data_IF_360792206387
#
_entry.id   IF_360792206387
#
_cell.length_a   1.000
_cell.length_b   1.000
_cell.length_c   1.000
_cell.angle_alpha   90.00
_cell.angle_beta   90.00
_cell.angle_gamma   90.00
#
_symmetry.space_group_name_H-M   'P 1'
#
loop_
_entity.id
_entity.type
_entity.pdbx_description
1 polymer ?
#
# COMPACT_ATOMS: atom_id res chain seq x y z
N UNK A 1 45.49 2.87 59.67
CA UNK A 1 45.87 1.44 58.99
C UNK A 1 44.29 0.44 60.03
N UNK A 2 43.09 0.94 59.59
CA UNK A 2 42.29 -0.03 60.40
C UNK A 2 41.93 -1.61 59.41
N UNK A 3 42.28 -2.58 60.52
CA UNK A 3 41.90 -3.97 60.79
C UNK A 3 40.54 -4.41 60.15
N UNK A 4 40.66 -4.72 59.18
CA UNK A 4 39.26 -6.05 58.81
C UNK A 4 38.98 -6.33 59.65
N UNK A 5 37.93 -6.19 60.33
CA UNK A 5 36.65 -7.37 61.03
C UNK A 5 35.79 -8.28 59.98
N UNK A 6 35.98 -9.51 60.09
CA UNK A 6 35.43 -10.69 59.11
C UNK A 6 34.14 -10.79 60.02
N UNK A 7 32.72 -10.50 59.31
CA UNK A 7 31.51 -11.20 59.57
C UNK A 7 31.58 -12.83 58.84
N UNK A 8 31.72 -13.01 60.16
CA UNK A 8 31.69 -14.48 60.28
C UNK A 8 30.09 -15.25 59.64
N UNK A 9 30.04 -15.89 58.22
CA UNK A 9 28.75 -15.86 57.66
C UNK A 9 27.78 -17.13 58.19
N UNK A 10 26.35 -17.35 58.62
CA UNK A 10 25.83 -18.21 59.32
C UNK A 10 26.27 -19.59 58.52
N UNK A 11 26.09 -20.67 59.34
CA UNK A 11 26.67 -21.77 58.42
C UNK A 11 24.97 -22.54 57.62
N UNK A 12 25.40 -23.43 56.89
CA UNK A 12 24.22 -23.80 56.21
C UNK A 12 23.44 -25.41 56.65
N UNK A 13 21.93 -24.69 56.92
CA UNK A 13 21.10 -25.83 56.98
C UNK A 13 21.62 -27.05 56.50
N UNK A 14 21.89 -28.18 56.97
CA UNK A 14 22.03 -29.23 56.25
C UNK A 14 20.86 -29.97 55.64
N UNK A 15 21.38 -30.10 54.37
CA UNK A 15 20.49 -30.85 54.02
C UNK A 15 19.73 -32.53 54.53
N UNK A 16 18.51 -32.71 54.80
CA UNK A 16 18.23 -33.71 55.31
C UNK A 16 18.01 -34.53 54.06
N UNK A 17 18.71 -35.55 53.77
CA UNK A 17 18.16 -36.69 53.04
C UNK A 17 16.58 -37.00 52.43
N UNK A 18 16.24 -36.74 51.42
CA UNK A 18 15.33 -37.08 51.06
C UNK A 18 14.77 -38.00 50.93
N UNK A 19 13.61 -38.59 52.05
CA UNK A 19 12.95 -39.93 51.77
C UNK A 19 11.25 -39.82 51.42
N UNK A 20 11.61 -40.62 50.21
CA UNK A 20 10.43 -40.71 49.37
C UNK A 20 9.34 -40.74 50.08
N UNK A 21 7.99 -40.19 50.11
CA UNK A 21 6.65 -40.54 50.72
C UNK A 21 5.77 -41.06 49.63
N UNK A 22 4.68 -41.71 50.44
CA UNK A 22 4.08 -42.60 49.87
C UNK A 22 2.86 -41.26 48.78
N UNK A 23 3.17 -40.07 49.24
CA UNK A 23 2.70 -39.43 48.24
C UNK A 23 3.13 -38.72 47.12
N UNK A 24 4.36 -39.19 46.82
CA UNK A 24 5.04 -38.69 45.97
C UNK A 24 4.77 -39.97 44.71
N UNK A 25 4.47 -41.03 44.76
CA UNK A 25 4.12 -42.00 43.98
C UNK A 25 2.74 -42.09 43.35
N UNK A 26 1.97 -41.32 43.92
CA UNK A 26 0.22 -40.99 43.86
C UNK A 26 0.55 -40.34 42.00
N UNK A 27 0.16 -40.75 41.21
CA UNK A 27 -0.38 -41.00 39.83
C UNK A 27 -1.22 -39.46 39.72
N UNK A 28 0.02 -38.61 39.50
CA UNK A 28 -0.20 -36.73 39.47
C UNK A 28 -1.19 -36.96 38.50
N UNK A 29 -2.36 -36.79 38.56
CA UNK A 29 -3.87 -36.87 38.09
C UNK A 29 -3.78 -37.55 37.02
N UNK A 30 -5.28 -39.02 37.32
CA UNK A 30 -5.75 -39.71 36.84
C UNK A 30 -6.84 -39.04 36.14
N UNK A 31 -6.84 -37.83 36.13
CA UNK A 31 -7.66 -37.05 35.27
C UNK A 31 -7.36 -37.34 33.69
N UNK A 32 -8.46 -38.02 32.81
CA UNK A 32 -8.51 -37.62 31.27
C UNK A 32 -6.99 -37.11 31.04
N UNK A 33 -6.39 -37.77 30.21
CA UNK A 33 -5.03 -37.41 29.51
C UNK A 33 -6.63 -36.41 28.04
N UNK A 34 -5.86 -35.54 28.93
CA UNK A 34 -6.30 -34.16 27.90
C UNK A 34 -5.44 -34.10 26.38
N UNK A 35 -5.93 -35.04 26.21
CA UNK A 35 -5.44 -35.52 24.13
C UNK A 35 -6.11 -34.30 23.44
N UNK A 36 -4.98 -32.99 24.26
CA UNK A 36 -5.13 -31.72 23.31
C UNK A 36 -5.79 -31.82 22.33
N UNK A 37 -7.17 -31.85 22.04
CA UNK A 37 -8.04 -31.27 21.28
C UNK A 37 -7.95 -30.07 20.75
N UNK A 38 -6.87 -29.20 20.95
CA UNK A 38 -7.14 -27.71 20.50
C UNK A 38 -5.30 -27.79 19.92
N UNK A 39 -4.70 -28.91 19.10
CA UNK A 39 -4.54 -28.09 17.84
C UNK A 39 -5.69 -28.36 16.75
N UNK A 40 -6.86 -28.90 17.07
CA UNK A 40 -7.90 -28.71 15.98
C UNK A 40 -7.89 -27.73 14.74
N UNK A 41 -6.93 -28.02 13.46
CA UNK A 41 -6.58 -27.48 12.50
C UNK A 41 -7.17 -26.03 11.93
N UNK A 42 -6.64 -25.25 12.84
CA UNK A 42 -7.40 -23.29 12.28
C UNK A 42 -6.46 -23.32 11.35
N UNK A 43 -7.43 -23.25 10.18
CA UNK A 43 -7.45 -22.78 8.65
C UNK A 43 -6.23 -21.60 9.05
N UNK A 44 -5.01 -21.67 8.27
CA UNK A 44 -3.77 -20.72 7.87
C UNK A 44 -3.99 -20.06 7.77
N UNK A 45 -5.02 -20.03 6.47
CA UNK A 45 -6.22 -19.13 5.68
C UNK A 45 -6.71 -18.42 6.59
N UNK A 46 -7.64 -19.14 7.13
CA UNK A 46 -8.56 -18.14 8.10
C UNK A 46 -7.58 -17.18 8.74
N UNK A 47 -6.52 -17.37 9.65
CA UNK A 47 -5.64 -16.83 10.41
C UNK A 47 -4.58 -15.83 9.61
N UNK A 48 -4.20 -15.92 8.76
CA UNK A 48 -4.04 -14.85 7.66
C UNK A 48 -4.83 -13.86 7.13
N UNK A 49 -5.90 -14.08 6.57
CA UNK A 49 -7.13 -13.42 6.70
C UNK A 49 -7.54 -12.65 7.37
N UNK A 50 -7.53 -12.85 8.80
CA UNK A 50 -8.03 -12.39 9.75
C UNK A 50 -6.96 -11.35 10.20
N UNK A 51 -5.67 -12.13 10.66
CA UNK A 51 -4.30 -10.95 10.57
C UNK A 51 -4.65 -9.58 9.61
N UNK A 52 -5.16 -9.76 8.32
CA UNK A 52 -4.24 -8.91 7.37
C UNK A 52 -5.46 -7.90 7.49
N UNK A 53 -6.98 -7.93 8.27
CA UNK A 53 -8.13 -7.49 8.67
C UNK A 53 -7.82 -6.46 9.33
N UNK A 54 -7.29 -7.25 10.47
CA UNK A 54 -7.25 -6.71 11.37
C UNK A 54 -5.90 -5.70 11.90
N UNK A 55 -4.53 -5.32 10.97
CA UNK A 55 -3.96 -4.47 10.71
C UNK A 55 -4.00 -3.38 9.98
N UNK A 56 -4.95 -1.63 10.79
CA UNK A 56 -5.17 -0.88 9.44
C UNK A 56 -4.34 -0.36 8.40
N UNK A 57 -3.02 -0.59 8.67
CA UNK A 57 -1.80 -0.41 8.04
C UNK A 57 -2.04 -1.41 6.31
N UNK A 58 -2.16 -2.54 6.94
CA UNK A 58 -2.44 -3.28 5.75
C UNK A 58 -4.07 -2.96 4.87
N UNK A 59 -4.98 -2.97 5.62
CA UNK A 59 -6.12 -2.56 4.59
C UNK A 59 -6.18 -0.83 4.06
N UNK A 60 -5.51 0.06 4.54
CA UNK A 60 -5.29 1.45 4.16
C UNK A 60 -4.48 0.84 2.51
N UNK A 61 -3.52 0.23 2.53
CA UNK A 61 -2.58 -0.57 1.32
C UNK A 61 -3.18 -1.01 0.01
N UNK A 62 -4.17 -1.97 0.77
CA UNK A 62 -5.11 -2.72 -0.06
C UNK A 62 -6.07 -1.84 -0.84
N UNK A 63 -6.63 -1.26 -0.21
CA UNK A 63 -7.91 -0.16 -0.79
C UNK A 63 -6.81 0.73 -1.46
N UNK A 64 -5.69 0.96 -1.53
CA UNK A 64 -5.40 2.42 -2.17
C UNK A 64 -4.40 1.31 -3.33
N UNK A 65 -4.35 0.07 -3.59
CA UNK A 65 -3.94 -1.01 -4.65
C UNK A 65 -5.20 -0.83 -5.47
N UNK A 66 -6.12 -1.48 -4.84
CA UNK A 66 -7.43 -1.65 -5.53
C UNK A 66 -8.03 -0.35 -6.41
N UNK A 67 -7.78 0.64 -5.22
CA UNK A 67 -8.48 1.81 -6.28
C UNK A 67 -7.29 2.36 -7.50
N UNK A 68 -6.08 2.48 -7.20
CA UNK A 68 -4.78 2.47 -8.45
C UNK A 68 -6.04 1.57 -9.50
N UNK A 69 -5.72 0.15 -9.18
CA UNK A 69 -6.38 -1.01 -10.34
C UNK A 69 -7.59 -0.55 -10.84
N UNK A 70 -8.37 0.08 -10.16
CA UNK A 70 -9.80 0.29 -10.52
C UNK A 70 -9.69 1.64 -11.84
N UNK A 71 -8.63 2.87 -11.23
CA UNK A 71 -8.25 3.85 -11.95
C UNK A 71 -7.39 3.58 -13.08
N UNK A 72 -6.87 2.80 -13.01
CA UNK A 72 -5.46 2.30 -14.58
C UNK A 72 -6.66 1.68 -15.44
N UNK A 73 -8.06 0.92 -15.03
CA UNK A 73 -8.58 0.23 -16.22
C UNK A 73 -9.85 1.52 -16.83
N UNK A 74 -9.85 2.21 -15.62
CA UNK A 74 -11.57 3.08 -16.07
C UNK A 74 -10.41 4.64 -16.68
N UNK A 75 -9.21 5.00 -16.10
CA UNK A 75 -8.82 6.32 -16.06
C UNK A 75 -8.90 6.84 -17.66
N UNK A 76 -8.46 5.62 -18.53
CA UNK A 76 -8.22 5.85 -19.54
C UNK A 76 -9.70 6.20 -20.80
N UNK A 77 -10.63 5.50 -20.15
CA UNK A 77 -12.02 5.78 -20.76
C UNK A 77 -12.59 7.47 -19.95
N UNK A 78 -12.14 7.95 -19.52
CA UNK A 78 -12.63 8.66 -18.67
C UNK A 78 -12.69 10.27 -18.98
N UNK A 79 -11.56 10.35 -20.11
CA UNK A 79 -11.82 11.35 -21.12
C UNK A 79 -11.74 11.17 -22.54
N UNK A 80 -12.17 11.72 -23.49
CA UNK A 80 -12.58 11.46 -24.89
C UNK A 80 -10.70 12.04 -25.75
N UNK A 81 -10.05 12.57 -25.08
CA UNK A 81 -8.71 12.59 -25.79
C UNK A 81 -7.54 11.92 -26.29
N UNK A 82 -7.43 11.17 -27.42
CA UNK A 82 -6.68 10.42 -27.84
C UNK A 82 -5.05 10.66 -27.43
N UNK A 83 -4.49 9.18 -26.98
CA UNK A 83 -3.40 9.21 -26.31
C UNK A 83 -1.97 9.69 -27.56
N UNK A 84 -2.05 9.96 -28.92
CA UNK A 84 -1.96 10.17 -29.79
C UNK A 84 -1.36 11.48 -30.04
N UNK A 85 -3.51 12.15 -29.87
CA UNK A 85 -3.39 13.63 -30.83
C UNK A 85 -2.55 14.96 -30.41
N UNK A 86 -1.49 15.63 -31.30
CA UNK A 86 -1.12 16.67 -30.64
C UNK A 86 -1.44 17.61 -31.16
N UNK A 87 -1.79 18.10 -30.60
CA UNK A 87 -2.67 19.80 -30.85
C UNK A 87 -1.74 20.91 -29.94
N UNK A 88 -0.88 21.26 -30.86
CA UNK A 88 -0.29 22.23 -30.69
C UNK A 88 -0.81 23.89 -29.89
N UNK A 89 -1.81 24.58 -30.15
CA UNK A 89 -2.66 25.42 -29.72
C UNK A 89 -3.04 25.21 -28.39
N UNK A 90 -3.30 23.79 -27.78
CA UNK A 90 -3.73 23.49 -26.34
C UNK A 90 -2.15 23.43 -25.45
N UNK A 91 -1.36 23.88 -25.76
CA UNK A 91 -0.15 23.57 -25.05
C UNK A 91 -0.03 24.11 -23.56
N UNK A 92 0.48 23.68 -22.49
CA UNK A 92 0.66 23.93 -21.58
C UNK A 92 -0.49 24.11 -20.50
N UNK A 93 -1.89 23.88 -21.21
CA UNK A 93 -2.93 24.52 -20.04
C UNK A 93 -3.15 23.95 -19.04
N UNK A 94 -3.37 25.05 -18.20
CA UNK A 94 -3.95 24.78 -16.70
C UNK A 94 -5.45 23.96 -16.15
N UNK A 95 -4.81 22.69 -15.17
CA UNK A 95 -5.76 21.89 -14.76
C UNK A 95 -6.90 22.18 -14.71
N UNK A 96 -7.65 21.58 -15.38
CA UNK A 96 -9.40 21.99 -15.63
C UNK A 96 -10.21 21.19 -15.04
N UNK A 97 -11.34 20.96 -13.92
CA UNK A 97 -11.77 19.97 -13.45
C UNK A 97 -13.11 20.10 -13.82
N UNK A 98 -14.03 19.18 -14.35
CA UNK A 98 -15.75 19.82 -13.95
C UNK A 98 -16.39 19.74 -12.44
N UNK A 99 -16.69 20.48 -12.48
CA UNK A 99 -17.57 20.84 -11.00
C UNK A 99 -16.93 21.15 -9.95
N UNK A 100 -15.51 21.29 -9.90
CA UNK A 100 -14.59 21.83 -8.80
C UNK A 100 -14.38 23.36 -9.60
N UNK A 101 -14.35 23.96 -10.72
CA UNK A 101 -14.51 25.09 -10.98
C UNK A 101 -15.06 25.91 -10.57
N UNK A 102 -16.31 25.78 -9.80
CA UNK A 102 -17.14 26.49 -9.09
C UNK A 102 -16.85 27.11 -7.50
N UNK A 103 -16.03 26.19 -7.09
CA UNK A 103 -15.53 26.01 -6.21
C UNK A 103 -14.16 26.71 -6.05
N UNK A 104 -13.95 27.65 -7.11
CA UNK A 104 -12.25 28.23 -7.30
C UNK A 104 -11.28 27.17 -7.21
N UNK A 105 -11.54 26.06 -7.66
CA UNK A 105 -9.84 25.15 -7.25
C UNK A 105 -9.98 24.16 -8.81
N UNK A 106 -8.82 24.74 -9.22
CA UNK A 106 -8.83 24.10 -10.78
C UNK A 106 -9.78 24.44 -12.08
N UNK A 107 -9.58 25.86 -12.11
CA UNK A 107 -10.49 26.49 -13.05
C UNK A 107 -9.87 26.83 -14.24
N UNK A 108 -8.57 26.41 -14.18
CA UNK A 108 -7.55 26.43 -15.60
C UNK A 108 -7.06 28.13 -15.91
N UNK A 109 -7.39 28.61 -14.74
CA UNK A 109 -6.29 30.14 -14.81
C UNK A 109 -5.08 30.16 -14.29
N UNK A 110 -4.54 30.66 -15.07
CA UNK A 110 -2.95 31.13 -15.42
C UNK A 110 -2.36 32.71 -15.02
N UNK A 111 -1.90 32.75 -13.80
CA UNK A 111 -1.43 33.79 -13.29
C UNK A 111 0.29 33.79 -14.25
N UNK A 112 0.29 34.93 -14.91
CA UNK A 112 1.74 35.37 -15.92
C UNK A 112 2.13 37.07 -15.20
N UNK A 113 3.51 36.29 -14.75
CA UNK A 113 4.53 37.80 -14.38
C UNK A 113 4.52 38.47 -15.43
N UNK A 114 4.31 39.42 -16.14
CA UNK A 114 5.07 40.14 -16.86
C UNK A 114 5.84 41.22 -16.45
N UNK A 115 7.12 41.96 -16.89
CA UNK A 115 7.98 43.33 -16.18
C UNK A 115 6.98 44.45 -15.97
N UNK A 116 5.56 44.37 -16.24
CA UNK A 116 5.02 45.04 -16.09
C UNK A 116 3.42 45.04 -15.28
N UNK A 117 3.54 43.86 -14.32
CA UNK A 117 2.84 43.57 -14.00
C UNK A 117 2.84 42.04 -13.97
N UNK A 118 1.24 41.56 -12.92
CA UNK A 118 1.19 40.07 -13.23
C UNK A 118 -0.81 40.14 -13.68
N UNK A 119 -0.97 39.14 -14.80
CA UNK A 119 -2.30 39.30 -14.87
C UNK A 119 -2.47 37.56 -15.25
N UNK A 120 -3.96 37.64 -15.04
CA UNK A 120 -4.53 36.09 -14.54
C UNK A 120 -4.93 36.26 -16.00
N UNK A 121 -4.55 34.83 -16.70
CA UNK A 121 -5.12 34.41 -18.48
C UNK A 121 -5.82 33.19 -17.70
N UNK A 122 -7.04 33.07 -18.83
CA UNK A 122 -7.75 31.43 -18.68
C UNK A 122 -7.91 31.54 -20.18
N UNK A 123 -6.74 30.61 -20.93
CA UNK A 123 -6.53 30.19 -21.89
C UNK A 123 -8.23 29.40 -22.73
N UNK A 124 -8.89 28.51 -21.67
CA UNK A 124 -10.36 28.22 -21.88
C UNK A 124 -11.29 28.97 -21.94
N UNK A 125 -11.03 30.20 -21.29
CA UNK A 125 -11.89 31.44 -21.48
C UNK A 125 -11.36 32.47 -22.90
N UNK A 126 -10.20 32.23 -23.31
CA UNK A 126 -9.62 33.03 -24.04
C UNK A 126 -10.46 32.88 -26.02
N UNK A 127 -10.72 31.61 -25.91
CA UNK A 127 -10.89 30.74 -27.07
C UNK A 127 -12.32 29.98 -27.13
N UNK A 128 -13.05 30.03 -27.84
CA UNK A 128 -14.27 29.66 -27.88
C UNK A 128 -14.69 28.15 -28.08
N UNK A 129 -13.36 27.38 -28.85
CA UNK A 129 -13.25 26.56 -29.80
C UNK A 129 -12.63 25.76 -27.86
N UNK A 130 -12.10 26.28 -26.99
CA UNK A 130 -11.92 25.45 -26.40
C UNK A 130 -12.13 25.87 -24.76
N UNK A 131 -13.70 25.90 -24.62
CA UNK A 131 -14.33 26.41 -23.89
C UNK A 131 -14.91 25.25 -22.98
N UNK A 132 -15.80 24.26 -24.22
CA UNK A 132 -15.76 22.76 -23.81
C UNK A 132 -14.56 21.85 -23.60
N UNK A 133 -13.07 22.50 -23.39
CA UNK A 133 -12.18 21.01 -23.04
C UNK A 133 -11.89 20.99 -21.89
N UNK A 134 -11.73 19.79 -20.98
CA UNK A 134 -11.25 19.50 -19.60
C UNK A 134 -10.33 18.68 -19.20
N UNK A 135 -9.33 19.37 -19.47
CA UNK A 135 -7.69 18.90 -19.14
C UNK A 135 -7.50 18.83 -17.24
N UNK A 136 -7.90 17.28 -16.91
CA UNK A 136 -8.11 17.35 -15.47
C UNK A 136 -6.75 17.35 -14.46
N UNK A 137 -5.95 17.15 -15.34
CA UNK A 137 -4.11 17.00 -14.94
C UNK A 137 -3.63 18.59 -15.46
N UNK A 138 -4.38 18.70 -16.28
CA UNK A 138 -3.59 20.21 -17.89
C UNK A 138 -3.15 19.06 -18.88
N UNK A 139 -2.38 20.07 -19.41
CA UNK A 139 -2.04 19.41 -21.12
C UNK A 139 -0.18 19.39 -21.13
N UNK A 140 0.55 18.51 -21.54
CA UNK A 140 1.77 18.54 -22.16
C UNK A 140 2.29 19.70 -22.73
N UNK A 141 3.44 20.13 -22.79
CA UNK A 141 4.48 20.81 -24.20
C UNK A 141 3.98 20.64 -25.44
N UNK A 142 3.17 19.69 -26.05
CA UNK A 142 2.69 19.26 -26.97
C UNK A 142 0.99 18.92 -27.22
N UNK A 143 0.15 19.71 -26.22
CA UNK A 143 -0.62 19.75 -26.11
C UNK A 143 -1.63 18.22 -25.62
N UNK A 144 -0.60 17.04 -24.83
CA UNK A 144 -1.69 16.11 -24.97
C UNK A 144 -2.38 16.13 -23.25
N UNK A 145 -2.81 15.64 -23.18
CA UNK A 145 -3.77 15.41 -21.76
C UNK A 145 -3.12 14.36 -21.08
N UNK A 146 -2.12 14.63 -19.87
CA UNK A 146 -1.82 14.24 -18.58
C UNK A 146 -2.19 13.15 -18.04
N UNK A 147 -3.98 13.34 -17.24
CA UNK A 147 -4.30 12.46 -16.93
C UNK A 147 -4.66 11.08 -17.69
N UNK A 148 -5.01 10.99 -18.97
CA UNK A 148 -4.93 9.96 -19.92
C UNK A 148 -3.96 9.27 -19.81
N UNK A 149 -2.69 9.73 -20.17
CA UNK A 149 -1.38 9.45 -20.45
C UNK A 149 -0.84 8.60 -19.28
N UNK A 150 -1.23 9.12 -17.98
CA UNK A 150 -0.66 8.63 -16.73
C UNK A 150 -1.68 7.24 -16.19
N UNK A 151 -2.52 7.33 -16.75
CA UNK A 151 -3.33 6.00 -16.66
C UNK A 151 -2.87 5.16 -17.30
N UNK A 152 -2.99 5.08 -18.29
CA UNK A 152 -2.69 4.68 -19.99
C UNK A 152 -1.17 3.70 -19.27
N UNK A 153 -0.53 4.30 -19.22
CA UNK A 153 0.79 4.26 -18.79
C UNK A 153 0.63 2.87 -17.33
N UNK A 154 0.06 3.49 -16.50
CA UNK A 154 -0.42 2.74 -15.60
C UNK A 154 -0.91 1.78 -15.98
N UNK A 155 -1.70 1.45 -16.57
CA UNK A 155 -2.24 0.20 -16.98
C UNK A 155 -1.01 -0.93 -17.96
N UNK A 156 -0.67 -0.36 -18.39
CA UNK A 156 0.57 -1.12 -19.38
C UNK A 156 1.50 -1.33 -18.01
N UNK A 157 1.96 -1.15 -17.34
CA UNK A 157 2.86 -1.38 -16.10
C UNK A 157 2.26 -2.92 -15.56
N UNK A 158 0.93 -2.37 -14.55
CA UNK A 158 0.12 -3.43 -14.38
C UNK A 158 0.26 -4.47 -15.11
N UNK A 159 -0.16 -4.60 -16.16
CA UNK A 159 -0.24 -6.31 -17.22
C UNK A 159 1.25 -6.20 -17.33
N UNK A 160 2.41 -5.33 -17.49
CA UNK A 160 3.92 -6.20 -17.21
C UNK A 160 3.83 -6.87 -16.20
N UNK A 161 3.92 -6.20 -15.42
CA UNK A 161 3.75 -6.97 -13.85
C UNK A 161 3.26 -7.94 -13.40
N UNK A 162 1.99 -7.91 -13.70
CA UNK A 162 1.45 -9.38 -13.96
C UNK A 162 2.04 -10.73 -14.59
N UNK A 163 2.21 -10.13 -15.93
CA UNK A 163 2.85 -11.39 -16.61
C UNK A 163 4.24 -11.66 -16.15
N UNK A 164 5.06 -10.76 -15.63
CA UNK A 164 6.29 -11.18 -15.33
C UNK A 164 6.24 -12.28 -13.82
N UNK A 165 5.58 -11.79 -13.06
CA UNK A 165 4.63 -12.82 -11.90
C UNK A 165 4.54 -13.66 -12.12
N UNK A 166 3.83 -14.45 -13.33
CA UNK A 166 3.44 -15.12 -13.70
C UNK A 166 4.29 -16.10 -14.19
N UNK A 167 5.41 -15.17 -15.06
CA UNK A 167 6.91 -16.07 -15.61
C UNK A 167 7.49 -16.74 -14.13
N UNK A 168 7.70 -16.27 -13.62
CA UNK A 168 8.54 -16.04 -12.13
C UNK A 168 8.14 -16.85 -11.51
N UNK A 169 6.30 -17.57 -11.59
CA UNK A 169 5.90 -18.29 -10.71
C UNK A 169 6.52 -19.87 -11.46
N UNK A 170 5.97 -19.67 -12.79
CA UNK A 170 6.15 -20.75 -13.93
C UNK A 170 7.41 -21.37 -13.54
N UNK A 171 8.56 -20.55 -13.57
CA UNK A 171 10.05 -21.08 -13.99
C UNK A 171 10.88 -21.18 -12.90
N UNK A 172 10.00 -20.18 -11.44
CA UNK A 172 11.15 -20.25 -10.05
C UNK A 172 10.37 -21.49 -9.47
N UNK A 173 9.19 -21.72 -9.80
CA UNK A 173 8.82 -22.60 -8.75
C UNK A 173 8.91 -24.07 -9.60
N UNK A 174 9.17 -24.28 -10.94
CA UNK A 174 9.80 -25.59 -11.27
C UNK A 174 11.12 -25.67 -11.25
N UNK A 175 11.72 -24.79 -11.23
CA UNK A 175 13.54 -25.15 -10.92
C UNK A 175 13.37 -25.53 -9.41
N UNK A 176 13.00 -24.96 -8.35
CA UNK A 176 13.03 -24.55 -7.10
C UNK A 176 12.10 -26.23 -6.56
N UNK A 177 11.60 -26.56 -7.30
CA UNK A 177 10.74 -27.92 -7.00
C UNK A 177 11.81 -29.53 -7.52
N UNK A 178 12.52 -29.04 -8.80
CA UNK A 178 13.90 -29.93 -9.38
C UNK A 178 15.13 -29.67 -8.29
N UNK A 179 15.31 -28.73 -7.87
CA UNK A 179 16.61 -28.67 -7.26
C UNK A 179 16.77 -28.91 -5.55
N UNK A 180 15.47 -29.07 -5.17
CA UNK A 180 14.96 -28.96 -4.10
C UNK A 180 15.20 -30.62 -3.37
#
# INVERSE_FOLDING_TARGET
MAAKKAVLQPAAAAETPYVPTDDDFKLKNSGTIDIDENYASQSYWKDVIAHFFHKKSAVVGMILIILITVFAIVGPGMNSFSYSQQNLATKNFAPRIPGLEKLGIFDGHETMSTSTGSYVVNNYQDNEEYSNLYYWFGSDNFGRDIWTRTWSGTRVSLIIAVAAALIDMIIGMSYGLISG
#
